data_IF_097901821341
#
_entry.id   IF_097901821341
#
_cell.length_a   1.000
_cell.length_b   1.000
_cell.length_c   1.000
_cell.angle_alpha   90.00
_cell.angle_beta   90.00
_cell.angle_gamma   90.00
#
_symmetry.space_group_name_H-M   'P 1'
#
loop_
_entity.id
_entity.type
_entity.pdbx_description
1 polymer ?
#
# COMPACT_ATOMS: atom_id res chain seq x y z
N UNK A 1 -13.25 2.18 -8.14
CA UNK A 1 -12.04 2.58 -9.82
C UNK A 1 -11.22 3.31 -8.59
N UNK A 2 -9.88 2.83 -9.42
CA UNK A 2 -8.57 3.67 -8.50
C UNK A 2 -7.70 4.58 -9.25
N UNK A 3 -7.68 4.08 -10.77
CA UNK A 3 -7.28 4.96 -11.82
C UNK A 3 -7.57 4.32 -13.00
N UNK A 4 -7.43 5.05 -14.24
CA UNK A 4 -7.99 4.90 -15.46
C UNK A 4 -6.69 5.48 -16.37
N UNK A 5 -6.39 4.65 -17.32
CA UNK A 5 -5.34 4.75 -18.48
C UNK A 5 -5.95 4.74 -19.20
N UNK A 6 -5.08 6.02 -20.44
CA UNK A 6 -5.96 5.70 -21.95
C UNK A 6 -4.33 5.73 -22.77
N UNK A 7 -4.33 4.70 -24.14
CA UNK A 7 -4.09 4.87 -24.73
C UNK A 7 -3.69 6.45 -26.12
N UNK A 8 -2.48 6.73 -25.68
CA UNK A 8 -2.53 8.53 -26.04
C UNK A 8 -2.40 8.23 -27.74
N UNK A 9 -2.49 6.66 -28.40
CA UNK A 9 -2.29 6.66 -30.02
C UNK A 9 -3.37 6.26 -30.37
N UNK A 10 -4.68 5.70 -29.02
CA UNK A 10 -5.52 4.62 -29.48
C UNK A 10 -6.29 5.09 -28.41
N UNK A 11 -7.61 6.27 -28.16
CA UNK A 11 -8.45 6.33 -27.16
C UNK A 11 -9.37 5.69 -27.31
N UNK A 12 -9.72 4.85 -28.15
CA UNK A 12 -10.52 2.84 -27.45
C UNK A 12 -9.98 2.29 -26.66
N UNK A 13 -8.82 2.45 -26.50
CA UNK A 13 -7.78 1.63 -25.37
C UNK A 13 -7.77 1.99 -24.58
N UNK A 14 -8.32 1.31 -23.56
CA UNK A 14 -8.45 1.70 -21.93
C UNK A 14 -8.00 0.97 -21.26
N UNK A 15 -7.79 1.31 -19.73
CA UNK A 15 -7.01 0.12 -18.64
C UNK A 15 -7.54 0.72 -17.53
N UNK A 16 -8.36 0.12 -16.69
CA UNK A 16 -8.91 0.60 -15.80
C UNK A 16 -8.43 -0.19 -13.75
N UNK A 17 -7.90 0.54 -12.83
CA UNK A 17 -7.86 -0.19 -11.99
C UNK A 17 -8.96 -0.42 -11.01
N UNK A 18 -9.73 -1.50 -10.81
CA UNK A 18 -10.43 -1.47 -9.74
C UNK A 18 -10.76 -1.63 -8.23
N UNK A 19 -10.59 -1.02 -7.55
CA UNK A 19 -10.46 -1.00 -6.44
C UNK A 19 -11.75 -1.98 -5.49
N UNK A 20 -13.17 -2.42 -6.18
CA UNK A 20 -13.91 -2.47 -5.60
C UNK A 20 -14.70 -2.33 -4.48
N UNK A 21 -15.53 -2.92 -4.42
CA UNK A 21 -16.36 -2.16 -2.62
C UNK A 21 -15.50 -1.51 -1.76
N UNK A 22 -16.10 -0.75 -0.99
CA UNK A 22 -15.39 -0.28 0.19
C UNK A 22 -15.42 -1.15 1.48
N UNK A 23 -16.25 -1.69 1.88
CA UNK A 23 -17.05 -2.71 3.20
C UNK A 23 -16.85 -4.04 2.60
N UNK A 24 -17.36 -4.24 1.46
CA UNK A 24 -17.29 -6.04 1.24
C UNK A 24 -16.47 -6.11 0.24
N UNK A 25 -16.12 -7.50 0.66
CA UNK A 25 -15.44 -8.17 -0.66
C UNK A 25 -16.55 -8.27 -1.99
N UNK A 26 -15.89 -8.29 -3.12
CA UNK A 26 -16.39 -8.28 -4.46
C UNK A 26 -15.66 -8.77 -5.60
N UNK A 27 -15.84 -9.62 -6.42
CA UNK A 27 -14.83 -9.89 -7.50
C UNK A 27 -14.80 -9.17 -8.22
N UNK A 28 -15.76 -7.59 -8.36
CA UNK A 28 -15.41 -7.44 -9.61
C UNK A 28 -14.01 -6.13 -9.23
N UNK A 29 -12.67 -6.67 -8.68
CA UNK A 29 -11.64 -5.85 -7.79
C UNK A 29 -10.69 -6.64 -9.20
N UNK A 30 -9.58 -5.81 -9.27
CA UNK A 30 -8.71 -5.97 -10.41
C UNK A 30 -8.75 -4.92 -11.69
N UNK A 31 -8.16 -5.48 -12.76
CA UNK A 31 -7.86 -4.61 -13.89
C UNK A 31 -8.87 -5.06 -15.17
N UNK A 32 -9.70 -4.21 -15.71
CA UNK A 32 -10.25 -4.06 -16.68
C UNK A 32 -9.66 -3.41 -18.03
N UNK A 33 -10.02 -3.85 -19.59
CA UNK A 33 -9.21 -3.69 -20.19
C UNK A 33 -10.76 -3.75 -21.25
N UNK A 34 -10.49 -2.10 -22.50
CA UNK A 34 -11.47 -2.02 -23.05
C UNK A 34 -10.30 -1.85 -24.40
N UNK A 35 -10.89 -1.84 -25.69
CA UNK A 35 -10.67 -1.92 -27.31
C UNK A 35 -11.20 -0.70 -28.21
N UNK A 36 -13.13 -0.73 -27.41
CA UNK A 36 -14.12 -0.18 -28.35
C UNK A 36 -14.25 1.17 -27.68
N UNK A 37 -13.88 1.49 -26.77
CA UNK A 37 -14.24 3.01 -25.89
C UNK A 37 -15.18 2.93 -24.90
N UNK A 38 -14.91 1.23 -24.45
CA UNK A 38 -15.72 1.19 -22.84
C UNK A 38 -17.13 0.86 -23.69
N UNK A 39 -17.25 0.45 -25.00
CA UNK A 39 -18.65 -0.63 -25.21
C UNK A 39 -18.56 -2.10 -24.51
N UNK A 40 -17.38 -2.38 -24.55
CA UNK A 40 -17.13 -3.99 -23.85
C UNK A 40 -16.04 -4.10 -22.54
N UNK A 41 -15.93 -4.98 -21.77
CA UNK A 41 -15.35 -4.84 -20.71
C UNK A 41 -14.59 -6.14 -20.86
N UNK A 42 -13.31 -6.17 -20.68
CA UNK A 42 -12.67 -7.66 -20.10
C UNK A 42 -12.29 -7.38 -18.85
N UNK A 43 -12.13 -8.30 -17.89
CA UNK A 43 -11.61 -8.65 -16.67
C UNK A 43 -9.91 -9.31 -16.87
N UNK A 44 -8.83 -8.67 -17.36
CA UNK A 44 -7.53 -8.77 -17.75
C UNK A 44 -6.76 -9.47 -16.50
N UNK A 45 -7.04 -9.08 -14.87
CA UNK A 45 -6.19 -9.38 -13.81
C UNK A 45 -7.50 -9.73 -12.69
N UNK A 46 -7.67 -10.51 -12.57
CA UNK A 46 -7.95 -11.19 -11.19
C UNK A 46 -6.98 -11.50 -10.03
N UNK A 47 -7.28 -11.27 -8.27
CA UNK A 47 -6.35 -11.64 -7.49
C UNK A 47 -7.14 -12.45 -6.63
N UNK A 48 -8.40 -11.78 -5.91
CA UNK A 48 -8.89 -12.56 -4.84
C UNK A 48 -10.15 -11.46 -4.81
N UNK A 49 -10.96 -11.68 -4.01
CA UNK A 49 -12.51 -11.02 -3.46
C UNK A 49 -11.80 -9.73 -3.00
N UNK A 50 -10.73 -10.00 -2.25
CA UNK A 50 -10.43 -8.45 -1.08
C UNK A 50 -9.24 -7.89 -1.76
N UNK A 51 -8.55 -7.89 -2.34
CA UNK A 51 -7.34 -7.36 -3.46
C UNK A 51 -7.79 -6.54 -4.66
N UNK A 52 -7.76 -5.25 -4.70
CA UNK A 52 -8.13 -4.51 -5.77
C UNK A 52 -6.74 -3.56 -6.45
N UNK A 53 -6.73 -3.01 -7.65
CA UNK A 53 -5.42 -2.09 -8.01
C UNK A 53 -6.26 -0.71 -7.92
N UNK A 54 -4.94 -0.31 -6.74
CA UNK A 54 -5.37 1.13 -6.38
C UNK A 54 -4.56 2.27 -7.51
N UNK A 55 -2.89 1.57 -8.05
CA UNK A 55 -2.13 2.46 -8.78
C UNK A 55 -2.15 1.57 -10.07
N UNK A 56 -2.20 2.59 -11.21
CA UNK A 56 -2.05 2.09 -12.38
C UNK A 56 -0.74 3.27 -13.61
N UNK A 57 0.28 2.84 -13.98
CA UNK A 57 1.06 3.29 -15.24
C UNK A 57 1.55 2.42 -15.92
N UNK A 58 1.73 3.23 -16.75
CA UNK A 58 2.51 2.70 -18.14
C UNK A 58 3.89 3.66 -18.52
N UNK A 59 4.36 2.98 -19.43
CA UNK A 59 5.89 3.68 -19.72
C UNK A 59 5.76 4.80 -20.89
N UNK A 60 6.43 6.12 -20.58
CA UNK A 60 6.27 7.45 -21.15
C UNK A 60 6.40 6.77 -22.92
N UNK A 61 5.43 6.79 -23.72
CA UNK A 61 5.67 6.67 -25.08
C UNK A 61 5.89 4.79 -25.28
N UNK A 62 4.70 4.35 -24.51
CA UNK A 62 4.79 2.86 -24.90
C UNK A 62 4.03 2.06 -23.98
N UNK A 63 2.63 2.52 -24.44
CA UNK A 63 1.29 2.01 -23.88
C UNK A 63 1.21 0.47 -23.48
N UNK A 64 2.61 -0.79 -24.46
CA UNK A 64 2.47 -1.83 -24.19
C UNK A 64 3.42 -2.54 -22.75
N UNK A 65 3.48 -1.82 -22.19
CA UNK A 65 4.42 -2.03 -21.15
C UNK A 65 3.93 -0.91 -19.57
N UNK A 66 3.57 -1.58 -19.26
CA UNK A 66 2.04 -1.12 -17.64
C UNK A 66 2.90 -1.69 -16.64
N UNK A 67 2.78 -0.96 -15.56
CA UNK A 67 2.78 -1.81 -14.00
C UNK A 67 1.08 -1.42 -12.95
N UNK A 68 1.06 -2.07 -12.16
CA UNK A 68 -0.10 -2.37 -11.50
C UNK A 68 0.41 -2.39 -10.35
N UNK A 69 -0.43 -1.65 -9.36
CA UNK A 69 -0.08 -1.13 -7.30
C UNK A 69 -1.82 -2.42 -7.02
N UNK A 70 -1.25 -3.94 -6.74
CA UNK A 70 -2.40 -4.48 -5.71
C UNK A 70 -2.24 -3.86 -4.64
N UNK A 71 -3.57 -4.12 -4.06
CA UNK A 71 -3.85 -3.61 -2.93
C UNK A 71 -4.52 -4.23 -1.83
N UNK A 72 -4.53 -5.20 -1.02
CA UNK A 72 -5.01 -6.02 -0.04
C UNK A 72 -5.57 -5.16 0.83
N UNK A 73 -7.25 -5.11 0.93
CA UNK A 73 -8.10 -4.74 2.02
C UNK A 73 -8.80 -5.00 2.62
N UNK A 74 -9.39 -4.92 3.98
CA UNK A 74 -10.96 -5.25 4.83
C UNK A 74 -10.75 -3.98 5.09
N UNK A 75 -12.13 -3.25 5.26
CA UNK A 75 -12.18 -2.77 5.89
C UNK A 75 -14.44 -2.75 6.82
N UNK A 76 -14.14 -2.18 7.76
CA UNK A 76 -15.21 -2.31 8.49
C UNK A 76 -15.54 -0.70 9.62
N UNK A 77 -16.44 -0.64 9.99
CA UNK A 77 -17.24 0.52 10.37
C UNK A 77 -16.03 0.83 11.83
N UNK A 78 -15.58 -0.28 12.52
CA UNK A 78 -14.68 -0.31 13.46
C UNK A 78 -13.34 -0.72 13.55
N UNK A 79 -12.73 -1.27 12.30
CA UNK A 79 -11.09 -1.80 12.20
C UNK A 79 -11.35 -1.54 10.39
N UNK A 80 -10.28 -1.14 10.67
CA UNK A 80 -9.66 -1.45 9.03
C UNK A 80 -8.05 -2.05 8.99
N UNK A 81 -7.78 -3.14 8.38
CA UNK A 81 -6.85 -3.79 7.52
C UNK A 81 -6.34 -3.44 6.29
N UNK A 82 -5.16 -2.62 5.88
CA UNK A 82 -4.86 -2.14 4.49
C UNK A 82 -3.61 -3.16 4.46
N UNK A 83 -3.40 -4.19 4.50
CA UNK A 83 -2.07 -5.26 4.10
C UNK A 83 -2.37 -6.85 3.83
N UNK A 84 -1.86 -7.18 3.10
CA UNK A 84 -1.97 -8.43 2.85
C UNK A 84 -0.94 -9.59 1.85
N UNK A 85 -1.63 -10.35 1.84
CA UNK A 85 -0.50 -11.50 0.61
C UNK A 85 -0.99 -11.18 -0.97
N UNK A 86 -1.96 -10.51 -1.24
CA UNK A 86 -2.40 -10.07 -2.31
C UNK A 86 -2.01 -8.87 -2.59
N UNK A 87 -1.22 -8.20 -1.89
CA UNK A 87 -0.53 -6.71 -2.35
C UNK A 87 0.47 -7.14 -3.14
N UNK A 88 0.99 -6.00 -4.05
CA UNK A 88 2.30 -6.44 -4.41
C UNK A 88 1.99 -5.63 -6.27
N UNK A 89 3.08 -5.28 -6.67
CA UNK A 89 3.14 -4.90 -8.22
C UNK A 89 3.56 -5.92 -9.51
N UNK A 90 2.30 -6.13 -10.29
CA UNK A 90 2.01 -6.13 -11.57
C UNK A 90 2.30 -5.62 -12.63
N UNK A 91 3.28 -6.58 -13.90
CA UNK A 91 3.95 -5.74 -14.97
C UNK A 91 2.80 -6.63 -16.02
N UNK A 92 2.78 -5.95 -17.53
CA UNK A 92 2.21 -6.06 -18.36
C UNK A 92 3.04 -5.64 -19.75
N UNK A 93 3.30 -6.44 -21.00
CA UNK A 93 4.25 -5.98 -22.12
C UNK A 93 3.30 -6.17 -23.13
N UNK A 94 1.80 -5.82 -22.88
CA UNK A 94 1.14 -6.22 -24.12
C UNK A 94 -0.10 -5.83 -23.84
N UNK A 95 -0.01 -4.67 -23.21
CA UNK A 95 -1.33 -3.41 -22.99
C UNK A 95 -1.87 -3.52 -22.52
N UNK A 96 -1.82 -4.65 -21.04
CA UNK A 96 -2.37 -4.64 -20.07
C UNK A 96 -3.95 -6.06 -20.61
N UNK A 97 -3.37 -6.91 -21.13
CA UNK A 97 -3.66 -7.64 -21.71
C UNK A 97 -3.38 -9.08 -20.93
N UNK A 98 -2.11 -9.28 -20.06
CA UNK A 98 -1.50 -10.12 -19.45
C UNK A 98 -1.03 -9.45 -18.54
N UNK A 99 -0.65 -10.52 -16.76
CA UNK A 99 -0.01 -9.83 -16.11
C UNK A 99 0.65 -10.93 -15.22
N UNK A 100 2.01 -10.35 -15.22
CA UNK A 100 3.15 -10.97 -14.00
C UNK A 100 3.14 -10.19 -13.06
N UNK A 101 3.18 -11.07 -11.60
CA UNK A 101 3.52 -10.13 -10.46
C UNK A 101 5.14 -10.83 -10.31
N UNK A 102 6.11 -9.06 -10.47
CA UNK A 102 6.90 -9.12 -10.15
C UNK A 102 7.75 -8.88 -8.54
N UNK A 103 6.95 -8.27 -8.10
CA UNK A 103 7.05 -8.23 -6.34
C UNK A 103 7.07 -9.60 -6.08
N UNK A 104 8.18 -10.34 -5.01
CA UNK A 104 8.07 -11.44 -4.31
C UNK A 104 9.28 -11.54 -3.70
N UNK A 105 9.93 -12.26 -3.25
CA UNK A 105 10.63 -13.26 -2.05
C UNK A 105 12.02 -12.54 -2.63
N UNK A 106 12.55 -12.71 -4.05
CA UNK A 106 12.99 -12.77 -5.10
C UNK A 106 13.28 -11.53 -5.87
N UNK A 107 12.51 -10.50 -5.60
CA UNK A 107 12.38 -9.26 -5.80
C UNK A 107 13.54 -8.12 -5.41
N UNK A 108 13.28 -8.41 -3.89
CA UNK A 108 13.97 -7.59 -2.99
C UNK A 108 12.78 -6.58 -2.78
N UNK A 109 12.08 -6.31 -3.24
CA UNK A 109 10.49 -5.55 -2.76
C UNK A 109 9.85 -6.51 -1.71
N UNK A 110 9.70 -5.59 -0.51
CA UNK A 110 8.68 -6.31 0.41
C UNK A 110 7.47 -6.72 0.07
N UNK A 111 7.49 -8.34 0.34
CA UNK A 111 6.06 -8.93 -0.18
C UNK A 111 5.20 -9.59 1.35
N UNK A 112 4.43 -9.79 1.08
CA UNK A 112 3.59 -10.81 2.27
C UNK A 112 2.20 -10.15 2.87
N UNK A 113 2.32 -10.47 4.25
CA UNK A 113 1.21 -9.96 4.81
C UNK A 113 1.45 -8.36 5.03
N UNK A 114 2.53 -8.49 5.15
CA UNK A 114 2.77 -6.68 5.76
C UNK A 114 2.89 -5.80 4.69
N UNK A 115 2.70 -5.92 3.82
CA UNK A 115 3.04 -5.57 2.41
C UNK A 115 1.39 -4.77 2.07
N UNK A 116 1.40 -3.21 2.31
CA UNK A 116 -0.09 -2.54 2.66
C UNK A 116 0.17 -1.94 0.60
N UNK A 117 -0.44 -0.67 0.45
CA UNK A 117 -0.48 -0.04 -0.61
C UNK A 117 0.36 0.54 -1.01
N UNK A 118 0.50 0.45 -2.33
CA UNK A 118 1.84 0.60 -3.11
C UNK A 118 1.21 2.09 -3.98
N UNK A 119 2.41 2.98 -4.08
CA UNK A 119 2.02 3.99 -4.61
C UNK A 119 3.16 3.85 -6.45
N UNK A 120 2.75 4.10 -7.70
CA UNK A 120 4.10 3.81 -8.72
C UNK A 120 3.96 4.91 -9.44
N UNK A 121 5.45 5.41 -9.56
CA UNK A 121 5.70 6.54 -10.81
C UNK A 121 6.78 5.25 -11.80
N UNK A 122 6.69 5.37 -13.00
CA UNK A 122 7.21 5.37 -14.25
C UNK A 122 8.13 6.31 -14.49
N UNK A 123 9.54 6.28 -14.56
CA UNK A 123 9.87 6.72 -15.60
C UNK A 123 11.05 6.54 -17.28
N UNK A 124 11.03 5.25 -17.31
CA UNK A 124 11.18 4.53 -18.16
C UNK A 124 11.27 3.21 -18.49
N UNK A 125 11.51 2.39 -19.55
CA UNK A 125 11.50 1.03 -19.52
C UNK A 125 11.80 0.15 -18.48
N UNK A 126 13.13 0.45 -17.83
CA UNK A 126 13.61 0.08 -17.39
C UNK A 126 13.69 1.01 -15.77
N UNK A 127 13.08 1.49 -15.37
CA UNK A 127 13.35 2.45 -14.26
C UNK A 127 12.08 2.59 -13.52
N UNK A 128 11.21 1.82 -12.31
CA UNK A 128 10.31 1.98 -11.50
C UNK A 128 10.32 2.31 -10.06
N UNK A 129 9.67 3.68 -9.67
CA UNK A 129 9.94 4.06 -8.61
C UNK A 129 9.07 3.50 -7.85
N UNK A 130 8.86 2.59 -6.75
CA UNK A 130 7.23 2.40 -5.67
C UNK A 130 7.54 2.87 -4.50
N UNK A 131 6.79 3.58 -4.02
CA UNK A 131 6.35 3.57 -2.42
C UNK A 131 5.09 2.86 -1.60
N UNK A 132 5.91 2.06 -0.75
CA UNK A 132 5.28 1.37 0.04
C UNK A 132 4.12 1.68 1.19
N UNK A 133 3.68 1.30 1.80
CA UNK A 133 3.01 1.54 3.26
C UNK A 133 3.07 -0.04 3.71
N UNK A 134 4.39 0.18 4.23
CA UNK A 134 4.93 -0.87 4.91
C UNK A 134 4.62 -1.09 6.56
N UNK A 135 4.14 -2.41 6.83
CA UNK A 135 3.54 -2.51 8.03
C UNK A 135 4.25 -3.46 8.72
N UNK A 136 5.48 -4.20 8.49
CA UNK A 136 6.71 -4.62 8.59
C UNK A 136 7.01 -3.78 9.80
N UNK A 137 6.70 -4.04 11.55
CA UNK A 137 7.38 -3.07 12.65
C UNK A 137 8.49 -3.69 13.08
N UNK A 138 9.49 -2.89 12.74
CA UNK A 138 10.85 -3.41 13.62
C UNK A 138 10.27 -4.29 14.74
N UNK A 139 11.02 -4.96 15.22
CA UNK A 139 10.87 -5.14 16.60
C UNK A 139 11.35 -3.77 17.79
N UNK A 140 10.58 -3.74 18.67
CA UNK A 140 10.89 -2.64 19.80
C UNK A 140 12.56 -2.91 20.11
N UNK A 141 13.77 -2.68 19.78
CA UNK A 141 14.93 -2.96 20.60
C UNK A 141 13.94 -2.93 21.92
N UNK A 142 14.47 -3.41 22.73
CA UNK A 142 14.27 -3.64 24.09
C UNK A 142 15.20 -2.34 24.86
N UNK A 143 14.30 -1.27 24.97
CA UNK A 143 14.99 0.26 25.58
C UNK A 143 15.24 -0.70 26.60
N UNK A 144 16.89 -0.95 27.08
CA UNK A 144 17.67 -1.46 28.26
C UNK A 144 16.86 -0.57 29.38
N UNK A 145 16.24 -0.85 30.35
CA UNK A 145 15.28 -0.25 31.68
C UNK A 145 16.37 0.64 32.44
N UNK A 146 18.13 0.41 32.35
CA UNK A 146 18.99 1.11 32.72
C UNK A 146 19.17 2.35 32.23
N UNK A 147 18.87 2.17 30.22
CA UNK A 147 19.59 3.10 29.73
C UNK A 147 18.63 3.86 29.01
N UNK A 148 17.16 4.26 30.28
CA UNK A 148 16.50 4.91 29.74
C UNK A 148 16.65 6.18 30.87
N UNK A 149 17.47 7.11 30.67
CA UNK A 149 17.58 8.37 31.44
C UNK A 149 16.36 8.91 30.78
N UNK A 150 15.48 9.19 32.29
CA UNK A 150 14.14 9.50 32.43
C UNK A 150 12.68 9.08 31.99
N UNK A 151 11.40 9.93 32.13
CA UNK A 151 10.43 9.16 32.07
C UNK A 151 9.85 8.13 31.09
N UNK A 152 9.30 7.43 31.40
CA UNK A 152 8.83 6.56 29.85
C UNK A 152 7.32 6.40 29.84
N UNK A 153 6.52 6.17 28.84
CA UNK A 153 5.41 6.06 28.69
C UNK A 153 4.59 4.99 29.63
N UNK A 154 5.56 3.91 30.18
CA UNK A 154 4.99 2.78 31.29
C UNK A 154 4.79 3.13 32.46
N UNK A 155 6.32 3.94 32.82
CA UNK A 155 5.78 4.71 33.92
C UNK A 155 4.54 5.15 34.40
N UNK A 156 3.86 6.50 33.49
CA UNK A 156 2.73 7.47 32.64
C UNK A 156 1.85 6.16 33.65
N UNK A 157 1.65 4.67 33.27
CA UNK A 157 0.32 4.23 32.79
C UNK A 157 0.45 3.27 34.28
N UNK A 158 1.86 3.54 35.10
CA UNK A 158 1.74 2.60 36.57
C UNK A 158 1.37 3.47 37.42
N UNK A 159 1.51 5.03 37.44
CA UNK A 159 1.82 6.20 38.30
C UNK A 159 0.94 6.69 38.40
N UNK A 160 0.80 7.37 39.88
CA UNK A 160 -0.43 7.33 40.85
C UNK A 160 -0.32 8.84 40.48
N UNK A 161 -1.52 9.57 40.79
CA UNK A 161 -1.78 11.11 41.00
C UNK A 161 -0.94 11.88 41.55
N UNK A 162 -0.24 11.35 43.22
CA UNK A 162 0.52 12.09 44.11
C UNK A 162 1.64 11.85 43.30
N UNK A 163 2.28 10.80 42.65
CA UNK A 163 3.36 10.85 42.35
C UNK A 163 3.81 11.13 40.69
N UNK A 164 2.60 11.62 40.23
CA UNK A 164 2.50 12.26 38.63
C UNK A 164 2.62 14.09 39.24
N UNK A 165 1.94 14.36 40.41
CA UNK A 165 2.03 15.70 40.83
C UNK A 165 3.70 16.09 41.69
N UNK A 166 4.53 15.13 42.05
CA UNK A 166 5.55 15.03 42.42
C UNK A 166 7.14 15.11 41.46
N UNK A 167 6.55 14.93 39.70
CA UNK A 167 7.26 15.06 38.96
C UNK A 167 8.35 16.26 38.70
N UNK A 168 9.65 15.80 38.55
CA UNK A 168 10.64 17.22 38.14
C UNK A 168 9.53 17.94 36.77
N UNK A 169 9.73 19.08 36.49
CA UNK A 169 9.02 19.84 35.70
C UNK A 169 10.58 19.45 33.97
N UNK A 170 11.52 19.46 34.45
CA UNK A 170 12.74 19.40 33.84
C UNK A 170 12.60 18.04 32.94
N UNK A 171 12.11 16.72 33.65
CA UNK A 171 11.96 15.61 33.59
C UNK A 171 11.01 15.46 32.43
N UNK A 172 9.62 16.18 32.67
CA UNK A 172 8.31 15.86 32.52
C UNK A 172 8.37 16.78 30.80
N UNK A 173 9.24 18.39 30.34
CA UNK A 173 9.63 18.53 29.52
C UNK A 173 10.37 17.67 28.71
N UNK A 174 11.64 17.08 29.06
CA UNK A 174 12.00 16.39 27.93
C UNK A 174 11.58 15.24 27.77
N UNK A 175 10.88 14.57 28.40
CA UNK A 175 9.67 13.59 28.14
C UNK A 175 8.93 14.02 26.62
N UNK A 176 8.30 15.11 26.95
CA UNK A 176 7.33 15.59 26.13
C UNK A 176 7.99 16.19 24.51
N UNK A 177 9.05 16.17 24.94
CA UNK A 177 10.02 16.92 24.06
C UNK A 177 10.37 15.83 23.04
N UNK A 178 10.73 14.61 23.36
CA UNK A 178 11.08 13.26 22.76
C UNK A 178 10.13 12.63 22.39
N UNK A 179 8.90 12.43 22.51
CA UNK A 179 7.52 11.81 22.33
C UNK A 179 6.28 12.48 21.69
N UNK A 180 6.14 14.25 21.77
CA UNK A 180 5.38 14.97 20.98
C UNK A 180 5.23 15.36 19.98
#
# INVERSE_FOLDING_TARGET
>A
IGRIVINPDNHNELVVGVTGHLYTKNEERGIYKTSDGGATWEQTLYINDSTGIIDLAFVPGNFNIMYAAAWEKDRKAWNFKGNGNGSGIYKSIDGGTNWTKISGTDSGFPAGENAGRIGLAVYDENTLYAVLDNQFRRSKKEIDPEKSDGLTKDMFKSMTVDTFLKLDNKELNQYLKRNG
#
